data_IF_849867307385
#
_entry.id   IF_849867307385
#
_cell.length_a   1.000
_cell.length_b   1.000
_cell.length_c   1.000
_cell.angle_alpha   90.00
_cell.angle_beta   90.00
_cell.angle_gamma   90.00
#
_symmetry.space_group_name_H-M   'P 1'
#
loop_
_entity.id
_entity.type
_entity.pdbx_description
1 polymer ?
#
# COMPACT_ATOMS: atom_id res chain seq x y z
N UNK A 1 13.11 -29.90 -9.07
CA UNK A 1 14.28 -29.13 -8.35
C UNK A 1 14.97 -28.40 -9.27
N UNK A 2 14.09 -27.27 -8.83
CA UNK A 2 14.54 -26.10 -9.88
C UNK A 2 15.43 -24.53 -8.86
N UNK A 3 15.87 -24.58 -7.93
CA UNK A 3 16.92 -23.55 -7.33
C UNK A 3 18.11 -24.07 -7.38
N UNK A 4 18.79 -23.00 -7.98
CA UNK A 4 20.00 -22.78 -8.51
C UNK A 4 21.19 -22.54 -6.93
N UNK A 5 20.63 -22.39 -6.10
CA UNK A 5 21.27 -22.56 -4.76
C UNK A 5 21.57 -24.03 -4.18
N UNK A 6 20.55 -24.77 -4.25
CA UNK A 6 20.63 -26.14 -4.24
C UNK A 6 21.47 -27.08 -5.33
N UNK A 7 21.55 -26.35 -6.42
CA UNK A 7 22.75 -27.37 -6.99
C UNK A 7 23.95 -26.22 -7.30
N UNK A 8 24.57 -25.40 -6.52
CA UNK A 8 25.54 -24.65 -5.89
C UNK A 8 25.91 -25.20 -4.39
N UNK A 9 25.23 -26.14 -3.65
CA UNK A 9 25.70 -26.14 -3.12
C UNK A 9 25.93 -27.81 -2.52
N UNK A 10 25.40 -28.57 -3.65
CA UNK A 10 25.95 -29.13 -3.47
C UNK A 10 27.66 -29.73 -3.98
N UNK A 11 27.80 -28.81 -5.04
CA UNK A 11 29.19 -28.71 -5.72
C UNK A 11 30.20 -28.10 -4.57
N UNK A 12 29.17 -27.52 -4.04
CA UNK A 12 30.05 -27.09 -2.45
C UNK A 12 30.61 -28.09 -0.95
N UNK A 13 29.37 -28.73 -1.26
CA UNK A 13 30.03 -30.15 -0.15
C UNK A 13 30.89 -31.21 -0.92
N UNK A 14 30.36 -31.58 -2.40
CA UNK A 14 31.35 -32.46 -3.16
C UNK A 14 32.70 -31.65 -2.93
N UNK A 15 33.18 -30.68 -3.18
CA UNK A 15 34.53 -29.83 -2.70
C UNK A 15 34.82 -29.92 -1.28
N UNK A 16 33.97 -29.60 -0.15
CA UNK A 16 34.23 -29.97 1.29
C UNK A 16 35.04 -31.25 1.63
N UNK A 17 34.63 -32.38 0.92
CA UNK A 17 34.84 -33.60 0.83
C UNK A 17 36.40 -34.33 0.37
N UNK A 18 36.05 -33.41 -0.98
CA UNK A 18 37.30 -33.75 -1.91
C UNK A 18 38.71 -33.48 -1.85
N UNK A 19 38.64 -32.00 -1.32
CA UNK A 19 39.81 -30.96 -0.87
C UNK A 19 40.70 -31.80 0.26
N UNK A 20 39.90 -31.63 1.39
CA UNK A 20 40.65 -32.63 2.71
C UNK A 20 41.06 -33.74 2.66
N UNK A 21 40.36 -34.79 1.82
CA UNK A 21 40.64 -36.43 1.68
C UNK A 21 41.74 -36.29 0.74
N UNK A 22 42.31 -35.16 -0.57
CA UNK A 22 43.19 -35.51 -1.33
C UNK A 22 44.28 -34.69 -0.58
N UNK A 23 43.93 -33.58 0.52
CA UNK A 23 45.59 -33.30 1.21
C UNK A 23 46.09 -34.13 2.37
N UNK A 24 44.94 -34.77 2.86
CA UNK A 24 45.62 -36.08 3.65
C UNK A 24 46.59 -37.64 3.02
N UNK A 25 45.29 -38.19 1.99
CA UNK A 25 45.54 -39.12 1.55
C UNK A 25 46.78 -39.23 0.31
N UNK A 26 46.34 -38.04 -0.57
CA UNK A 26 47.33 -38.04 -1.91
C UNK A 26 48.46 -36.72 -2.27
N UNK A 27 48.44 -36.05 -0.67
CA UNK A 27 49.33 -34.83 -1.09
C UNK A 27 50.41 -35.28 -0.23
N UNK A 28 51.85 -34.98 -1.48
CA UNK A 28 53.19 -35.42 -0.39
C UNK A 28 53.87 -34.08 -0.12
N UNK A 29 53.50 -33.12 -0.21
CA UNK A 29 53.99 -31.86 0.11
C UNK A 29 53.12 -31.30 1.44
N UNK A 30 53.92 -31.11 2.47
CA UNK A 30 53.29 -30.83 3.16
C UNK A 30 52.32 -28.98 3.29
N UNK A 31 53.71 -28.24 2.58
CA UNK A 31 52.91 -26.34 1.78
C UNK A 31 51.74 -26.95 0.92
N UNK A 32 51.65 -28.12 0.20
CA UNK A 32 50.32 -28.35 -0.96
C UNK A 32 49.05 -28.38 0.21
N UNK A 33 49.25 -29.35 1.11
CA UNK A 33 48.10 -29.71 2.26
C UNK A 33 47.91 -28.87 3.29
N UNK A 34 48.62 -27.81 3.70
CA UNK A 34 48.31 -26.52 4.17
C UNK A 34 47.43 -26.14 3.62
N UNK A 35 48.06 -25.78 2.03
CA UNK A 35 47.19 -24.84 1.57
C UNK A 35 45.63 -25.45 1.04
N UNK A 36 45.53 -27.00 1.07
CA UNK A 36 43.97 -27.22 0.56
C UNK A 36 43.14 -27.13 1.81
N UNK A 37 43.63 -27.18 3.25
CA UNK A 37 43.06 -26.97 4.19
C UNK A 37 42.71 -25.80 4.37
N UNK A 38 43.31 -24.19 3.93
CA UNK A 38 42.55 -23.13 4.01
C UNK A 38 42.18 -23.05 2.87
N UNK A 39 41.82 -23.65 1.89
CA UNK A 39 41.39 -23.13 0.69
C UNK A 39 39.63 -23.99 1.34
N UNK A 40 39.51 -24.81 2.00
CA UNK A 40 38.55 -25.87 2.58
C UNK A 40 37.48 -24.79 3.28
N UNK A 41 38.56 -24.00 4.36
CA UNK A 41 37.78 -23.06 5.34
C UNK A 41 37.48 -21.99 4.89
N UNK A 42 37.72 -21.64 3.77
CA UNK A 42 37.88 -20.33 3.24
C UNK A 42 36.30 -21.09 2.54
N UNK A 43 36.37 -21.97 1.92
CA UNK A 43 35.00 -22.32 0.72
C UNK A 43 33.60 -22.42 1.78
N UNK A 44 34.06 -22.68 3.12
CA UNK A 44 33.00 -22.83 4.18
C UNK A 44 32.53 -21.74 4.33
N UNK A 45 33.27 -20.85 4.65
CA UNK A 45 32.90 -19.40 4.76
C UNK A 45 32.43 -18.96 4.10
N UNK A 46 32.60 -18.95 2.06
CA UNK A 46 31.75 -18.36 1.39
C UNK A 46 30.53 -19.33 1.13
N UNK A 47 30.34 -20.60 2.01
CA UNK A 47 29.22 -21.20 1.11
C UNK A 47 28.22 -20.22 2.72
N UNK A 48 28.27 -20.20 3.54
CA UNK A 48 28.01 -19.24 4.95
C UNK A 48 27.07 -18.13 4.61
N UNK A 49 28.40 -17.69 3.69
CA UNK A 49 28.20 -15.93 3.24
C UNK A 49 27.49 -15.88 2.15
N UNK A 50 27.32 -16.73 1.06
CA UNK A 50 26.25 -17.07 0.15
C UNK A 50 24.63 -17.28 0.73
N UNK A 51 24.33 -18.28 1.57
CA UNK A 51 23.62 -18.68 2.47
C UNK A 51 22.88 -17.48 2.95
N UNK A 52 23.51 -16.77 4.22
CA UNK A 52 23.12 -15.79 4.89
C UNK A 52 23.36 -14.52 3.78
N UNK A 53 23.39 -14.24 3.05
CA UNK A 53 23.32 -12.86 2.58
C UNK A 53 22.93 -12.62 0.91
N UNK A 54 23.02 -13.80 0.27
CA UNK A 54 22.11 -14.37 -0.93
C UNK A 54 20.75 -14.74 -0.76
N UNK A 55 20.58 -15.97 0.17
CA UNK A 55 19.44 -16.70 -0.18
C UNK A 55 18.74 -15.82 0.76
N UNK A 56 18.67 -16.17 2.12
CA UNK A 56 18.28 -16.33 3.55
C UNK A 56 17.34 -14.85 4.06
N UNK A 57 18.25 -13.55 2.43
CA UNK A 57 18.18 -12.07 2.80
C UNK A 57 17.31 -11.83 1.80
N UNK A 58 17.49 -12.68 0.93
CA UNK A 58 16.37 -12.38 -0.71
C UNK A 58 15.18 -13.28 -0.43
N UNK A 59 14.87 -13.89 0.55
CA UNK A 59 13.62 -14.58 0.74
C UNK A 59 12.93 -13.58 2.07
N UNK A 60 13.77 -13.04 3.01
CA UNK A 60 13.09 -12.12 3.98
C UNK A 60 12.54 -10.64 3.09
N UNK A 61 13.16 -10.24 2.20
CA UNK A 61 12.32 -9.16 1.45
C UNK A 61 11.21 -9.49 0.63
N UNK A 62 11.08 -10.89 0.21
CA UNK A 62 10.48 -10.90 -0.88
C UNK A 62 9.03 -11.62 -0.04
N UNK A 63 9.60 -12.28 1.50
CA UNK A 63 8.02 -12.27 2.16
C UNK A 63 8.08 -10.97 2.85
N UNK A 64 8.70 -9.90 2.91
CA UNK A 64 8.05 -8.58 3.68
C UNK A 64 7.22 -7.94 2.08
N UNK A 65 7.96 -8.10 0.84
CA UNK A 65 6.87 -7.49 -0.01
C UNK A 65 5.39 -8.42 -0.08
N UNK A 66 5.29 -9.82 -0.13
CA UNK A 66 4.52 -10.38 0.01
C UNK A 66 3.35 -10.54 0.56
N UNK A 67 3.93 -10.50 2.24
CA UNK A 67 2.73 -9.99 3.30
C UNK A 67 2.37 -8.48 3.36
N UNK A 68 2.73 -7.35 2.43
CA UNK A 68 2.21 -6.25 2.11
C UNK A 68 1.74 -5.21 3.59
N UNK A 69 2.25 -5.54 4.99
CA UNK A 69 1.66 -5.25 5.71
C UNK A 69 2.31 -3.70 5.82
N UNK A 70 1.36 -2.38 5.37
CA UNK A 70 1.68 -1.36 5.11
C UNK A 70 2.17 -0.61 7.02
N UNK A 71 1.93 -1.19 7.69
CA UNK A 71 1.54 -0.85 8.75
C UNK A 71 3.44 -1.28 9.55
N UNK A 72 3.94 -2.16 9.12
CA UNK A 72 4.84 -2.22 9.94
C UNK A 72 6.42 -1.89 9.22
N UNK A 73 7.43 -1.57 9.55
CA UNK A 73 8.71 -1.24 9.34
C UNK A 73 9.02 -2.71 9.07
N UNK A 74 9.94 -2.63 7.78
CA UNK A 74 10.63 -3.58 7.39
C UNK A 74 12.33 -3.70 7.89
N UNK A 75 13.01 -3.95 8.96
CA UNK A 75 13.46 -4.06 9.78
C UNK A 75 14.65 -4.82 9.06
N UNK A 76 15.05 -5.21 7.86
CA UNK A 76 16.36 -6.32 7.27
C UNK A 76 17.83 -5.61 7.37
N UNK A 77 18.61 -6.36 7.97
CA UNK A 77 20.08 -5.84 7.86
C UNK A 77 20.41 -6.86 6.44
N UNK A 78 21.12 -5.44 6.07
CA UNK A 78 21.43 -5.56 4.56
C UNK A 78 23.11 -5.10 4.25
N UNK A 79 23.90 -4.91 5.47
CA UNK A 79 24.99 -4.44 5.51
C UNK A 79 26.12 -5.14 4.83
N UNK A 80 26.24 -6.32 4.40
CA UNK A 80 27.12 -7.17 3.33
C UNK A 80 26.16 -7.76 1.98
N UNK A 81 25.57 -6.79 1.39
CA UNK A 81 24.82 -7.15 0.61
C UNK A 81 24.20 -5.51 -0.12
N UNK A 82 25.06 -4.73 -0.98
CA UNK A 82 24.84 -3.45 -1.45
C UNK A 82 23.27 -3.66 -2.66
N UNK A 83 23.24 -5.10 -2.85
CA UNK A 83 22.32 -5.20 -4.24
C UNK A 83 20.88 -5.72 -3.62
N UNK A 84 21.14 -6.45 -2.72
CA UNK A 84 20.06 -6.12 -1.64
C UNK A 84 19.40 -5.34 -0.86
N UNK A 85 20.26 -4.31 -0.37
CA UNK A 85 20.05 -2.84 0.28
C UNK A 85 18.93 -2.21 -0.67
N UNK A 86 19.64 -1.97 -2.12
CA UNK A 86 19.01 -1.21 -3.37
C UNK A 86 17.52 -2.11 -3.62
N UNK A 87 17.72 -3.32 -3.39
CA UNK A 87 16.43 -3.96 -3.26
C UNK A 87 15.47 -3.55 -2.49
N UNK A 88 15.52 -3.92 -1.05
CA UNK A 88 14.99 -3.40 0.37
C UNK A 88 14.65 -1.67 0.26
N UNK A 89 15.33 -0.91 -0.60
CA UNK A 89 15.12 0.95 -0.67
C UNK A 89 13.95 0.60 -1.43
N UNK A 90 14.18 -0.01 -2.78
CA UNK A 90 12.54 -0.29 -3.52
C UNK A 90 11.46 -0.77 -3.48
N UNK A 91 11.45 -1.20 -2.14
CA UNK A 91 10.40 -1.84 -1.68
C UNK A 91 10.02 -0.97 -0.97
N UNK A 92 10.89 -0.57 0.26
CA UNK A 92 10.43 0.51 0.97
C UNK A 92 10.02 2.06 0.35
N UNK A 93 10.45 2.21 -0.64
CA UNK A 93 9.66 3.37 -1.47
C UNK A 93 8.58 2.77 -2.15
N UNK A 94 8.15 2.28 -2.67
CA UNK A 94 6.83 1.45 -3.14
C UNK A 94 6.01 1.36 -2.54
N UNK A 95 6.27 1.16 -1.07
CA UNK A 95 5.75 0.97 0.23
C UNK A 95 4.79 2.27 0.72
N UNK A 96 5.78 2.96 0.65
CA UNK A 96 5.24 5.02 0.89
C UNK A 96 4.43 5.26 0.24
N UNK A 97 4.37 5.10 -1.16
CA UNK A 97 3.85 5.54 -2.51
C UNK A 97 2.51 4.73 -2.36
N UNK A 98 2.36 3.75 -1.70
CA UNK A 98 0.79 2.73 -2.19
C UNK A 98 0.25 2.98 -0.55
N UNK A 99 0.96 3.39 0.37
CA UNK A 99 0.56 4.61 1.77
C UNK A 99 -0.31 5.71 1.21
N UNK A 100 0.93 6.80 1.10
CA UNK A 100 0.43 8.11 0.14
C UNK A 100 -1.44 8.05 -0.20
N UNK A 101 -0.87 6.82 -1.70
CA UNK A 101 -2.08 6.81 -2.60
C UNK A 101 -3.36 6.66 -1.86
N UNK A 102 -3.44 5.65 -0.37
CA UNK A 102 -4.26 5.31 -0.09
C UNK A 102 -4.90 6.67 1.04
N UNK A 103 -4.69 7.29 1.37
CA UNK A 103 -4.67 8.29 2.30
C UNK A 103 -5.09 9.32 1.19
N UNK A 104 -4.72 9.58 0.21
CA UNK A 104 -5.23 10.22 -0.37
C UNK A 104 -6.42 9.99 -1.11
N UNK A 105 -6.77 8.87 -1.22
CA UNK A 105 -8.38 8.13 -1.99
C UNK A 105 -9.26 8.45 -0.61
N UNK A 106 -8.80 7.94 0.50
CA UNK A 106 -9.33 8.35 1.39
C UNK A 106 -10.04 9.83 1.91
N UNK A 107 -8.80 10.66 1.93
CA UNK A 107 -8.91 11.92 2.12
C UNK A 107 -10.29 12.45 1.06
N UNK A 108 -10.13 11.94 -0.42
CA UNK A 108 -10.58 12.56 -1.60
C UNK A 108 -12.15 12.32 -1.02
N UNK A 109 -12.44 10.77 -1.05
CA UNK A 109 -13.90 10.30 -0.30
C UNK A 109 -14.64 10.69 0.77
N UNK A 110 -13.64 10.85 1.83
CA UNK A 110 -14.12 12.00 3.03
C UNK A 110 -14.75 13.20 2.21
N UNK A 111 -14.05 14.04 1.45
CA UNK A 111 -14.14 14.78 1.34
C UNK A 111 -15.60 14.84 -0.19
N UNK A 112 -16.25 14.02 -0.53
CA UNK A 112 -16.75 13.74 -1.27
C UNK A 112 -18.17 13.33 -0.47
N UNK A 113 -18.33 12.74 0.38
CA UNK A 113 -19.26 12.69 1.40
C UNK A 113 -19.63 14.32 2.47
N UNK A 114 -18.53 14.93 2.25
CA UNK A 114 -18.72 16.33 2.77
C UNK A 114 -19.48 16.68 2.01
N UNK A 115 -19.08 17.21 0.90
CA UNK A 115 -19.88 17.51 -0.38
C UNK A 115 -21.24 17.13 -0.51
N UNK A 116 -21.71 15.87 -0.55
CA UNK A 116 -22.84 15.10 -0.58
C UNK A 116 -23.71 15.73 0.40
N UNK A 117 -23.15 16.04 1.99
CA UNK A 117 -23.90 16.23 2.60
C UNK A 117 -24.56 17.77 2.84
N UNK A 118 -23.51 18.49 2.10
CA UNK A 118 -23.53 20.08 1.98
C UNK A 118 -24.86 20.34 0.86
N UNK A 119 -24.78 19.48 -0.33
CA UNK A 119 -25.89 19.32 -1.44
C UNK A 119 -27.27 18.73 -0.84
N UNK A 120 -26.95 17.94 -0.23
CA UNK A 120 -28.24 17.44 0.90
C UNK A 120 -28.82 18.65 1.55
N UNK A 121 -28.07 19.64 2.03
CA UNK A 121 -28.46 20.50 3.08
C UNK A 121 -29.05 21.72 1.55
N UNK A 122 -28.22 21.87 1.12
CA UNK A 122 -29.01 22.98 -0.06
C UNK A 122 -30.39 22.55 -0.38
N UNK A 123 -30.34 21.67 -0.99
CA UNK A 123 -32.01 20.64 -1.92
C UNK A 123 -32.49 20.74 -0.69
N UNK A 124 -32.71 20.77 1.08
CA UNK A 124 -33.51 20.64 1.74
C UNK A 124 -33.92 22.36 1.78
N UNK A 125 -32.91 22.93 2.05
CA UNK A 125 -33.27 24.57 2.50
C UNK A 125 -34.06 25.11 1.24
N UNK A 126 -33.55 24.64 -0.30
CA UNK A 126 -34.73 25.18 -1.50
C UNK A 126 -36.11 24.70 -1.08
N UNK A 127 -36.11 23.44 -0.65
CA UNK A 127 -37.80 22.87 -0.84
C UNK A 127 -38.45 23.82 0.82
N UNK A 128 -37.42 23.82 1.62
CA UNK A 128 -38.46 24.55 2.39
C UNK A 128 -38.66 26.04 2.31
N UNK A 129 -37.72 26.57 1.34
CA UNK A 129 -38.30 28.08 0.72
C UNK A 129 -39.28 27.94 -0.11
N UNK A 130 -39.45 27.30 -1.23
CA UNK A 130 -40.14 26.91 -1.83
C UNK A 130 -42.09 26.50 -1.51
N UNK A 131 -41.64 25.48 -0.13
CA UNK A 131 -42.89 25.46 0.51
C UNK A 131 -43.21 26.88 0.92
N UNK A 132 -42.47 27.69 1.86
CA UNK A 132 -42.70 29.18 2.16
C UNK A 132 -43.59 29.55 0.99
N UNK A 133 -42.95 29.74 0.03
CA UNK A 133 -43.37 30.67 -1.14
C UNK A 133 -45.00 30.19 -1.63
N UNK A 134 -44.92 28.68 -1.41
CA UNK A 134 -46.48 28.20 -2.06
C UNK A 134 -47.02 28.68 -0.64
N UNK A 135 -47.20 28.83 0.60
CA UNK A 135 -48.18 29.24 1.36
C UNK A 135 -48.16 30.58 1.49
N UNK A 136 -47.24 31.63 0.68
CA UNK A 136 -47.60 33.28 0.74
C UNK A 136 -48.30 33.34 -0.59
N UNK A 137 -48.04 32.41 -1.48
CA UNK A 137 -49.18 32.21 -2.86
C UNK A 137 -50.66 32.20 -2.23
N UNK A 138 -50.24 31.09 -1.96
CA UNK A 138 -52.00 30.80 -0.99
C UNK A 138 -52.41 31.77 -0.52
N UNK A 139 -52.17 32.12 0.22
CA UNK A 139 -52.42 33.40 1.41
C UNK A 139 -53.04 34.65 0.57
N UNK A 140 -51.84 34.82 -0.26
CA UNK A 140 -52.02 36.05 -1.69
C UNK A 140 -53.24 35.73 -2.18
N UNK A 141 -53.57 34.79 -2.78
CA UNK A 141 -54.59 34.37 -3.74
C UNK A 141 -55.90 34.29 -3.07
N UNK A 142 -55.82 34.00 -1.98
CA UNK A 142 -57.30 34.44 -0.78
C UNK A 142 -57.34 35.31 -0.80
N UNK A 143 -56.38 36.40 -0.47
CA UNK A 143 -56.38 37.81 -0.35
C UNK A 143 -57.12 38.55 -1.87
N UNK A 144 -56.46 38.13 -3.28
CA UNK A 144 -56.96 38.61 -4.06
C UNK A 144 -58.81 37.90 -4.19
N UNK A 145 -58.88 36.82 -3.80
CA UNK A 145 -60.16 36.03 -4.28
C UNK A 145 -61.67 37.17 -3.07
N UNK A 146 -60.63 37.27 -1.35
CA UNK A 146 -61.43 38.13 -0.63
C UNK A 146 -61.97 39.57 -1.38
N UNK A 147 -60.94 40.07 -2.00
CA UNK A 147 -61.12 41.63 -2.66
C UNK A 147 -62.17 41.27 -3.83
N UNK A 148 -62.08 40.43 -4.66
CA UNK A 148 -63.00 40.21 -5.77
C UNK A 148 -64.01 40.57 -4.98
N UNK A 149 -64.47 39.74 -4.31
CA UNK A 149 -65.70 39.43 -3.25
C UNK A 149 -66.51 40.56 -3.26
N UNK A 150 -65.73 41.71 -2.11
CA UNK A 150 -65.75 43.24 -1.87
C UNK A 150 -66.22 44.00 -2.70
N UNK A 151 -65.40 44.07 -4.07
CA UNK A 151 -65.58 44.52 -5.22
C UNK A 151 -66.69 44.43 -6.10
N UNK A 152 -67.24 43.31 -6.17
CA UNK A 152 -68.47 42.93 -6.08
C UNK A 152 -69.72 42.92 -5.88
N UNK A 153 -69.63 42.45 -4.25
CA UNK A 153 -70.58 43.31 -3.20
C UNK A 153 -70.86 45.08 -3.62
N UNK A 154 -69.59 45.38 -3.08
CA UNK A 154 -69.81 46.85 -3.60
C UNK A 154 -70.40 47.44 -5.15
N UNK A 155 -70.02 46.85 -6.33
CA UNK A 155 -70.31 47.34 -7.60
C UNK A 155 -72.34 46.76 -7.34
N UNK A 156 -72.55 45.44 -6.71
CA UNK A 156 -73.97 45.44 -6.72
C UNK A 156 -74.64 46.32 -5.81
N UNK A 157 -73.68 46.79 -4.69
CA UNK A 157 -74.94 48.12 -3.80
C UNK A 157 -74.71 49.28 -4.82
N UNK A 158 -73.99 49.73 -5.38
CA UNK A 158 -74.06 51.01 -5.82
C UNK A 158 -75.09 50.70 -7.55
N UNK A 159 -75.86 49.83 -7.59
CA UNK A 159 -76.87 49.43 -8.86
C UNK A 159 -78.42 49.22 -8.41
N UNK A 160 -78.41 49.68 -6.73
CA UNK A 160 -79.59 49.70 -6.16
C UNK A 160 -79.83 50.68 -5.64
#
# INVERSE_FOLDING_TARGET
>A
MKSLFFRMRVIHIAAFLILPLNAYFFTTSTLGAMIQYVIAVILIVHDIDEKKWGVDLSLKINQALASMDLTKEIKINTSFNEESAKMLDSVVFFKEKIRHAILGFQAHATTHDQISAQLQAIASFFHTQTQKEKSIIDESTKHVTNMRTVFDDISQNAHE
#
